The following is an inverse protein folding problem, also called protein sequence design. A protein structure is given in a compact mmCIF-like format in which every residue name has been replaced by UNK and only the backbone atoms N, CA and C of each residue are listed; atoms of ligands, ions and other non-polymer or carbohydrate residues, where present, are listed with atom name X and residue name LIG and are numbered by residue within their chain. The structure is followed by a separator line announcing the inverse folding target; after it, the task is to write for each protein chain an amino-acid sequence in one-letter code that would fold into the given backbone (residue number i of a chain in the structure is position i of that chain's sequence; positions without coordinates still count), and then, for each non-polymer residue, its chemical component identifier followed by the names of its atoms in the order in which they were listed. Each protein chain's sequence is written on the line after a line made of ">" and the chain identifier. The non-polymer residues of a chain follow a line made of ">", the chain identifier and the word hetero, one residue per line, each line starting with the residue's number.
data_IF_295899936486
#
_entry.id   IF_295899936486
#
_cell.length_a   1.000
_cell.length_b   1.000
_cell.length_c   1.000
_cell.angle_alpha   90.00
_cell.angle_beta   90.00
_cell.angle_gamma   90.00
#
_symmetry.space_group_name_H-M   'P 1'
#
loop_
_entity.id
_entity.type
_entity.pdbx_description
1 polymer ?
#
# COMPACT_ATOMS: atom_id res chain seq x y z
N UNK A 1 -17.60 17.50 -1.18
CA UNK A 1 -17.54 16.98 0.04
C UNK A 1 -16.25 16.33 0.05
N UNK A 2 -14.96 16.69 0.14
CA UNK A 2 -13.71 15.62 0.03
C UNK A 2 -14.03 14.26 1.00
N UNK A 3 -13.95 12.84 0.47
CA UNK A 3 -14.14 11.66 1.18
C UNK A 3 -12.71 11.48 1.29
N UNK A 4 -12.36 11.63 3.16
CA UNK A 4 -11.67 10.96 3.54
C UNK A 4 -11.62 9.49 3.14
N UNK A 5 -10.11 9.36 2.54
CA UNK A 5 -9.99 7.34 1.91
C UNK A 5 -9.97 7.07 3.55
N UNK A 6 -11.11 6.27 3.92
CA UNK A 6 -10.76 4.96 4.86
C UNK A 6 -10.21 4.20 5.07
N UNK A 7 -9.13 3.38 5.97
CA UNK A 7 -8.46 1.85 5.60
C UNK A 7 -8.86 0.87 5.01
N UNK A 8 -10.15 0.90 4.93
CA UNK A 8 -11.15 -0.22 3.95
C UNK A 8 -10.90 0.11 2.37
N UNK A 9 -11.15 1.41 2.15
CA UNK A 9 -10.88 1.79 0.67
C UNK A 9 -9.28 1.69 0.44
N UNK A 10 -8.15 1.88 0.73
CA UNK A 10 -7.73 1.66 0.64
C UNK A 10 -6.94 0.15 0.63
N UNK A 11 -7.11 -0.64 1.50
CA UNK A 11 -7.07 -2.01 1.55
C UNK A 11 -7.55 -2.46 0.10
N UNK A 12 -8.98 -2.32 -0.08
CA UNK A 12 -9.77 -2.50 -1.42
C UNK A 12 -8.83 -1.95 -2.67
N UNK A 13 -8.05 -1.13 -2.77
CA UNK A 13 -7.52 -0.57 -3.95
C UNK A 13 -5.82 -1.22 -3.96
N UNK A 14 -5.47 -1.75 -2.85
CA UNK A 14 -4.05 -2.18 -2.42
C UNK A 14 -4.31 -3.71 -2.86
N UNK A 15 -5.23 -4.14 -3.16
CA UNK A 15 -5.51 -5.59 -3.47
C UNK A 15 -5.73 -5.74 -4.67
N UNK A 16 -6.65 -4.60 -5.04
CA UNK A 16 -7.25 -4.42 -6.66
C UNK A 16 -5.91 -4.11 -7.73
N UNK A 17 -5.24 -3.44 -7.27
CA UNK A 17 -3.72 -2.97 -7.77
C UNK A 17 -2.84 -4.18 -7.82
N UNK A 18 -2.55 -4.81 -6.37
CA UNK A 18 -1.69 -5.50 -5.74
C UNK A 18 -2.30 -6.91 -5.60
N UNK A 19 -3.13 -7.14 -5.69
CA UNK A 19 -3.85 -8.63 -5.32
C UNK A 19 -3.51 -8.99 -3.72
N UNK A 20 -3.51 -10.19 -3.72
CA UNK A 20 -2.94 -10.78 -2.75
C UNK A 20 -1.32 -10.92 -2.34
N UNK A 21 -0.60 -10.37 -3.09
CA UNK A 21 1.01 -9.91 -2.92
C UNK A 21 1.32 -9.08 -2.40
N UNK A 22 0.15 -8.03 -1.85
CA UNK A 22 0.76 -6.59 -1.12
C UNK A 22 -0.18 -6.84 0.15
N UNK A 23 0.53 -7.20 1.28
CA UNK A 23 0.19 -7.04 2.17
C UNK A 23 0.77 -5.67 3.28
N UNK A 24 -0.32 -4.94 3.95
CA UNK A 24 0.04 -3.90 4.92
C UNK A 24 -0.07 -4.84 6.41
N UNK A 25 1.04 -4.10 6.79
CA UNK A 25 1.73 -4.43 8.36
C UNK A 25 0.95 -3.69 8.80
N UNK A 26 1.20 -2.16 8.88
CA UNK A 26 0.42 -1.17 9.94
C UNK A 26 -0.80 -0.70 9.80
N UNK A 27 -1.83 -0.52 10.31
CA UNK A 27 -2.91 0.05 10.23
C UNK A 27 -2.74 1.70 9.36
N UNK A 28 -3.65 1.55 8.66
CA UNK A 28 -3.83 3.14 7.48
C UNK A 28 -4.81 3.77 8.51
N UNK A 29 -4.16 4.90 8.78
CA UNK A 29 -4.77 5.89 9.59
C UNK A 29 -5.25 6.94 8.40
N UNK A 30 -4.09 7.42 7.77
CA UNK A 30 -4.56 8.84 6.23
C UNK A 30 -3.35 8.43 5.29
N UNK A 31 -3.54 9.09 4.13
CA UNK A 31 -2.93 9.18 2.99
C UNK A 31 -1.72 9.54 3.10
N UNK A 32 -1.28 10.25 3.96
CA UNK A 32 -0.13 11.11 3.70
C UNK A 32 0.97 10.41 4.77
N UNK A 33 0.35 9.31 5.78
CA UNK A 33 1.49 8.35 6.79
C UNK A 33 2.11 7.51 5.99
N UNK A 34 2.93 7.06 6.55
CA UNK A 34 3.88 5.99 6.21
C UNK A 34 3.08 4.75 6.90
N UNK A 35 3.07 3.63 6.05
CA UNK A 35 2.64 2.61 6.49
C UNK A 35 3.91 1.17 6.11
N UNK A 36 4.21 0.66 6.85
CA UNK A 36 4.79 -0.84 6.51
C UNK A 36 3.75 -1.75 5.51
N UNK A 37 4.10 -1.62 4.28
CA UNK A 37 3.74 -2.98 3.38
C UNK A 37 4.70 -3.81 3.18
N UNK A 38 4.10 -5.33 3.13
CA UNK A 38 4.94 -6.30 2.64
C UNK A 38 4.59 -6.85 1.51
N UNK A 39 5.48 -7.24 0.33
CA UNK A 39 4.91 -7.62 -0.70
C UNK A 39 5.55 -8.72 0.00
N UNK A 40 4.26 -10.35 -0.57
CA UNK A 40 4.41 -11.78 0.29
C UNK A 40 5.41 -12.32 -1.30
N UNK A 41 5.14 -12.19 -2.72
CA UNK A 41 5.48 -12.85 -3.85
C UNK A 41 7.58 -12.57 -3.70
N UNK A 42 7.74 -10.92 -3.09
CA UNK A 42 8.84 -11.30 -2.75
C UNK A 42 9.73 -11.08 -1.59
N UNK A 43 9.28 -11.17 -0.44
CA UNK A 43 8.87 -10.96 0.82
C UNK A 43 9.28 -9.77 1.19
N UNK A 44 9.85 -9.09 0.89
CA UNK A 44 10.45 -7.12 1.30
C UNK A 44 9.49 -6.77 2.32
N UNK A 45 9.77 -5.99 3.21
CA UNK A 45 9.12 -5.20 3.65
C UNK A 45 9.59 -3.78 3.91
N UNK A 46 8.74 -2.99 3.41
CA UNK A 46 9.26 -1.78 3.23
C UNK A 46 8.44 -0.48 3.66
N UNK A 47 8.69 0.74 3.96
CA UNK A 47 7.61 2.21 4.33
C UNK A 47 6.96 2.59 2.72
N UNK A 48 5.96 2.62 2.61
CA UNK A 48 5.16 3.07 1.53
C UNK A 48 4.13 4.11 2.35
N UNK A 49 3.72 5.40 1.76
CA UNK A 49 3.47 6.43 1.59
C UNK A 49 1.65 5.54 0.24
N UNK A 50 0.47 5.57 1.58
CA UNK A 50 -0.49 4.99 0.68
C UNK A 50 -0.71 6.04 -0.80
N UNK A 51 -0.42 7.10 -0.79
CA UNK A 51 -0.97 8.13 -2.26
C UNK A 51 0.49 7.92 -3.03
N UNK A 52 1.78 7.76 -2.58
CA UNK A 52 3.01 6.73 -3.67
C UNK A 52 2.60 5.47 -3.85
N UNK A 53 1.88 4.74 -3.34
CA UNK A 53 0.93 3.51 -3.78
C UNK A 53 0.14 3.70 -4.66
N UNK A 54 -0.69 4.31 -4.71
CA UNK A 54 -1.85 4.44 -5.35
C UNK A 54 -1.35 4.96 -6.86
N UNK A 55 -0.34 6.45 -6.48
CA UNK A 55 0.83 6.85 -7.51
C UNK A 55 1.19 6.02 -8.84
N UNK A 56 1.32 4.77 -8.61
CA UNK A 56 1.86 3.61 -9.23
C UNK A 56 3.40 3.10 -8.41
N UNK A 57 3.51 3.65 -7.55
CA UNK A 57 4.97 3.06 -6.36
C UNK A 57 5.04 1.62 -6.50
N UNK A 58 5.45 0.88 -6.91
CA UNK A 58 5.60 -0.80 -6.39
C UNK A 58 6.43 -1.08 -5.54
N UNK A 59 6.64 -2.10 -5.17
CA UNK A 59 8.14 -3.02 -4.38
C UNK A 59 8.88 -2.49 -4.74
N UNK A 60 10.07 -1.91 -4.72
CA UNK A 60 11.15 -1.35 -5.01
C UNK A 60 12.38 -2.57 -5.54
N UNK A 61 11.70 -3.55 -4.70
CA UNK A 61 12.64 -5.18 -4.86
C UNK A 61 12.13 -5.28 -6.43
N UNK A 62 11.30 -5.54 -6.98
CA UNK A 62 10.79 -6.27 -7.40
C UNK A 62 10.21 -5.46 -9.26
N UNK A 63 10.82 -4.39 -9.10
CA UNK A 63 10.83 -2.98 -9.87
C UNK A 63 12.32 -3.16 -10.78
N UNK A 64 13.28 -3.80 -10.40
CA UNK A 64 14.88 -3.80 -10.68
C UNK A 64 15.17 -5.23 -11.38
#
# INVERSE_FOLDING_TARGET
>A
MGKRKTDDQFKKEVFDLGGEDYQPLTKYIIAHQKLIMKHNACGYKYWVTPNKFLQGRRCPKCNR
#
